data_IF_094794158142
#
_entry.id   IF_094794158142
#
_cell.length_a   1.000
_cell.length_b   1.000
_cell.length_c   1.000
_cell.angle_alpha   90.00
_cell.angle_beta   90.00
_cell.angle_gamma   90.00
#
_symmetry.space_group_name_H-M   'P 1'
#
loop_
_entity.id
_entity.type
_entity.pdbx_description
1 polymer ?
#
# COMPACT_ATOMS: atom_id res chain seq x y z
N UNK A 1 6.61 13.92 8.44
CA UNK A 1 7.27 15.49 7.81
C UNK A 1 7.87 15.88 9.40
N UNK A 2 8.91 14.95 9.43
CA UNK A 2 10.18 15.33 10.86
C UNK A 2 10.51 17.03 10.80
N UNK A 3 11.24 16.83 9.99
CA UNK A 3 11.74 18.09 9.34
C UNK A 3 11.70 18.26 7.63
N UNK A 4 12.54 19.25 7.16
CA UNK A 4 12.07 19.69 5.79
C UNK A 4 12.87 18.74 4.90
N UNK A 5 13.62 17.78 5.02
CA UNK A 5 14.81 16.88 4.14
C UNK A 5 13.81 15.86 4.42
N UNK A 6 13.02 15.50 5.33
CA UNK A 6 12.00 14.59 5.60
C UNK A 6 10.84 14.81 4.20
N UNK A 7 10.47 15.59 5.14
CA UNK A 7 9.26 16.16 4.02
C UNK A 7 9.20 16.39 2.60
N UNK A 8 10.81 16.58 1.91
CA UNK A 8 11.13 17.11 0.43
C UNK A 8 10.78 15.37 -0.26
N UNK A 9 11.70 14.35 0.58
CA UNK A 9 11.54 13.21 0.23
C UNK A 9 10.23 12.57 0.35
N UNK A 10 9.59 12.79 1.59
CA UNK A 10 8.38 12.19 1.53
C UNK A 10 7.33 12.72 -0.19
N UNK A 11 7.24 14.04 0.03
CA UNK A 11 6.55 14.66 -1.04
C UNK A 11 6.89 14.16 -2.48
N UNK A 12 8.51 14.43 -2.65
CA UNK A 12 9.53 13.56 -4.26
C UNK A 12 8.41 11.78 -4.09
N UNK A 13 8.67 11.32 -3.00
CA UNK A 13 8.26 10.05 -3.54
C UNK A 13 6.46 9.77 -3.72
N UNK A 14 5.61 10.29 -3.00
CA UNK A 14 4.19 11.24 -3.58
C UNK A 14 3.99 11.64 -5.13
N UNK A 15 4.97 12.26 -5.49
CA UNK A 15 4.98 13.01 -6.68
C UNK A 15 5.13 11.84 -8.34
N UNK A 16 6.26 11.39 -7.77
CA UNK A 16 6.41 9.41 -8.51
C UNK A 16 5.51 8.71 -8.63
N UNK A 17 4.97 8.43 -7.50
CA UNK A 17 3.50 7.36 -7.48
C UNK A 17 2.20 8.05 -8.39
N UNK A 18 2.19 9.66 -8.31
CA UNK A 18 1.13 10.10 -9.01
C UNK A 18 1.96 9.52 -10.48
N UNK A 19 3.11 9.71 -10.80
CA UNK A 19 3.46 9.79 -11.85
C UNK A 19 3.41 8.49 -12.96
N UNK A 20 3.57 7.61 -11.96
CA UNK A 20 3.95 6.41 -12.09
C UNK A 20 2.39 5.12 -12.91
N UNK A 21 1.24 5.97 -12.54
CA UNK A 21 0.14 4.98 -11.96
C UNK A 21 -0.24 4.71 -13.61
N UNK A 22 0.28 4.85 -14.69
CA UNK A 22 -0.04 4.64 -15.81
C UNK A 22 1.12 3.67 -16.42
N UNK A 23 1.95 3.16 -15.45
CA UNK A 23 2.61 1.79 -15.56
C UNK A 23 1.95 0.70 -14.58
N UNK A 24 1.33 1.33 -13.90
CA UNK A 24 1.16 0.10 -12.80
C UNK A 24 -0.80 -0.17 -12.82
N UNK A 25 -1.37 0.76 -13.58
CA UNK A 25 -2.80 0.60 -14.33
C UNK A 25 -2.72 0.74 -15.83
N UNK A 26 -3.39 -0.43 -15.94
CA UNK A 26 -3.92 -0.49 -17.43
C UNK A 26 -4.96 0.37 -18.40
N UNK A 27 -5.10 1.25 -19.02
CA UNK A 27 -6.13 1.36 -19.58
C UNK A 27 -7.47 1.11 -20.23
N UNK A 28 -6.95 -0.20 -20.26
CA UNK A 28 -7.72 -1.11 -20.73
C UNK A 28 -9.13 -1.02 -19.63
N UNK A 29 -8.41 -1.48 -18.46
CA UNK A 29 -9.34 -1.76 -17.14
C UNK A 29 -9.87 -0.26 -16.24
N UNK A 30 -10.03 1.01 -17.21
CA UNK A 30 -10.05 2.06 -16.71
C UNK A 30 -11.92 2.05 -15.93
N UNK A 31 -12.65 1.31 -17.36
CA UNK A 31 -14.00 1.57 -17.38
C UNK A 31 -14.55 -0.08 -16.61
N UNK A 32 -13.61 -0.56 -15.87
CA UNK A 32 -13.91 -1.88 -15.36
C UNK A 32 -13.23 -3.07 -16.12
N UNK A 33 -13.41 -4.08 -15.23
CA UNK A 33 -14.08 -4.63 -14.16
C UNK A 33 -14.01 -3.81 -13.00
N UNK A 34 -15.02 -3.74 -11.68
CA UNK A 34 -15.02 -3.01 -10.46
C UNK A 34 -15.03 -4.67 -9.58
N UNK A 35 -14.58 -5.08 -8.91
CA UNK A 35 -14.68 -6.07 -7.68
C UNK A 35 -15.11 -5.26 -6.57
N UNK A 36 -16.07 -5.92 -5.48
CA UNK A 36 -16.12 -5.65 -4.38
C UNK A 36 -15.45 -5.71 -3.55
N UNK A 37 -14.48 -5.48 -2.48
CA UNK A 37 -13.28 -5.53 -1.61
C UNK A 37 -13.52 -4.83 -0.90
N UNK A 38 -13.35 -6.13 0.51
CA UNK A 38 -13.32 -5.32 2.04
C UNK A 38 -12.01 -4.83 2.04
N UNK A 39 -11.49 -3.61 2.30
CA UNK A 39 -10.20 -3.25 2.22
C UNK A 39 -9.49 -3.11 3.94
N UNK A 40 -10.24 -2.85 5.09
CA UNK A 40 -9.76 -3.36 6.08
C UNK A 40 -10.20 -4.56 6.35
N UNK A 41 -9.96 -5.37 5.41
CA UNK A 41 -9.85 -7.06 6.34
C UNK A 41 -8.22 -7.47 6.87
N UNK A 42 -8.50 -7.70 7.96
CA UNK A 42 -7.15 -8.08 8.64
C UNK A 42 -7.66 -9.06 9.63
N UNK A 43 -6.96 -10.11 10.22
CA UNK A 43 -6.82 -11.26 11.34
C UNK A 43 -7.40 -11.24 12.13
N UNK A 44 -7.44 -10.17 12.96
CA UNK A 44 -8.43 -9.99 13.98
C UNK A 44 -10.10 -9.76 13.74
N UNK A 45 -10.44 -9.60 12.10
CA UNK A 45 -11.78 -9.79 11.55
C UNK A 45 -11.81 -10.81 11.32
N UNK A 46 -11.44 -11.78 11.36
CA UNK A 46 -11.61 -13.25 10.94
C UNK A 46 -11.74 -14.14 12.06
N UNK A 47 -12.76 -14.94 12.10
CA UNK A 47 -13.22 -15.66 13.55
C UNK A 47 -13.49 -17.26 12.74
N UNK A 48 -12.87 -17.80 13.03
CA UNK A 48 -12.61 -19.72 12.50
C UNK A 48 -13.04 -20.59 13.93
N UNK A 49 -13.62 -21.29 13.34
CA UNK A 49 -13.71 -22.74 14.39
C UNK A 49 -12.50 -23.46 15.13
N UNK A 50 -12.81 -24.34 15.82
CA UNK A 50 -11.92 -25.55 16.40
C UNK A 50 -11.17 -25.98 14.95
N UNK A 51 -11.66 -25.94 13.41
CA UNK A 51 -11.27 -26.87 12.13
C UNK A 51 -10.58 -26.05 11.35
N UNK A 52 -10.46 -24.61 11.50
CA UNK A 52 -9.62 -23.81 11.30
C UNK A 52 -11.31 -23.07 10.09
N UNK A 53 -12.28 -23.08 9.97
CA UNK A 53 -13.71 -23.14 8.78
C UNK A 53 -13.80 -21.35 9.25
N UNK A 54 -13.60 -20.77 8.46
CA UNK A 54 -14.23 -19.09 8.87
C UNK A 54 -15.58 -19.16 9.48
N UNK A 55 -15.81 -18.93 10.33
CA UNK A 55 -17.52 -18.78 10.59
C UNK A 55 -17.90 -17.43 10.65
N UNK A 56 -17.22 -16.31 10.89
CA UNK A 56 -17.47 -14.85 11.27
C UNK A 56 -16.54 -13.92 10.27
N UNK A 57 -16.59 -12.56 9.32
CA UNK A 57 -16.24 -12.00 8.84
C UNK A 57 -16.98 -10.89 9.88
N UNK A 58 -16.23 -9.87 10.89
CA UNK A 58 -16.49 -8.86 11.52
C UNK A 58 -16.09 -7.40 10.90
N UNK A 59 -16.47 -6.30 11.43
CA UNK A 59 -15.94 -5.40 11.05
C UNK A 59 -16.21 -4.46 9.47
N UNK A 60 -17.19 -4.82 9.03
CA UNK A 60 -17.20 -4.70 7.15
C UNK A 60 -17.52 -3.09 6.55
N UNK A 61 -16.91 -2.24 7.89
CA UNK A 61 -17.42 -0.67 7.57
C UNK A 61 -16.72 -0.26 6.15
N UNK A 62 -15.20 -0.95 6.35
CA UNK A 62 -14.52 -0.55 5.41
C UNK A 62 -14.86 -1.62 4.08
N UNK A 63 -15.66 -1.10 3.06
CA UNK A 63 -16.20 -1.66 1.65
C UNK A 63 -16.18 -1.21 0.62
N UNK A 64 -15.18 -1.67 -0.39
CA UNK A 64 -15.68 -0.60 -1.68
C UNK A 64 -15.27 -1.56 -3.09
N UNK A 65 -16.14 -0.66 -4.50
CA UNK A 65 -16.05 -1.13 -5.60
C UNK A 65 -14.72 -0.85 -5.89
N UNK A 66 -13.72 -1.26 -6.21
CA UNK A 66 -12.18 -1.13 -6.76
C UNK A 66 -11.88 -1.72 -8.34
N UNK A 67 -11.12 -1.03 -8.96
CA UNK A 67 -10.96 -1.15 -10.24
C UNK A 67 -9.80 -2.93 -10.06
N UNK A 68 -10.23 -4.06 -11.18
CA UNK A 68 -10.41 -5.05 -10.89
C UNK A 68 -8.18 -5.50 -10.81
N UNK A 69 -7.61 -4.06 -10.72
CA UNK A 69 -5.87 -4.25 -11.08
C UNK A 69 -5.53 -3.75 -9.32
N UNK A 70 -6.57 -3.68 -8.53
CA UNK A 70 -6.22 -3.65 -6.61
C UNK A 70 -6.40 -4.93 -6.58
N UNK A 71 -6.69 -6.05 -7.62
CA UNK A 71 -6.83 -7.27 -6.83
C UNK A 71 -5.66 -7.63 -6.09
N UNK A 72 -5.43 -7.94 -5.12
CA UNK A 72 -4.47 -9.09 -4.57
C UNK A 72 -4.69 -9.78 -3.02
N UNK A 73 -3.56 -10.80 -2.74
CA UNK A 73 -3.94 -11.15 -1.41
C UNK A 73 -3.57 -10.37 -0.39
N UNK A 74 -3.92 -10.45 0.79
CA UNK A 74 -3.73 -9.69 1.84
C UNK A 74 -2.29 -9.89 2.15
N UNK A 75 -1.56 -8.19 2.55
CA UNK A 75 -0.41 -8.44 2.64
C UNK A 75 0.27 -9.58 3.70
N UNK A 76 -0.82 -9.20 4.99
CA UNK A 76 -0.48 -9.79 6.40
C UNK A 76 -0.75 -11.43 6.18
N UNK A 77 -0.19 -12.32 5.04
CA UNK A 77 -0.27 -13.88 4.73
C UNK A 77 0.85 -14.68 5.50
N UNK A 78 1.96 -13.51 5.23
CA UNK A 78 3.05 -14.52 6.31
C UNK A 78 3.05 -13.36 7.75
N UNK A 79 1.89 -12.93 8.27
CA UNK A 79 2.69 -12.20 9.58
C UNK A 79 3.20 -10.93 9.73
N UNK A 80 3.50 -10.49 8.51
CA UNK A 80 4.57 -9.42 8.59
C UNK A 80 3.62 -7.71 8.07
N UNK A 81 3.87 -7.02 8.68
CA UNK A 81 3.72 -5.64 8.46
C UNK A 81 4.06 -5.33 6.30
N UNK A 82 3.56 -4.54 5.67
CA UNK A 82 3.47 -4.35 4.81
C UNK A 82 5.18 -3.93 4.16
N UNK A 83 5.34 -2.80 4.91
CA UNK A 83 6.56 -1.87 4.73
C UNK A 83 7.83 -2.99 5.55
N UNK A 84 8.13 -4.40 5.93
CA UNK A 84 9.13 -5.07 6.55
C UNK A 84 8.50 -6.75 5.99
N UNK A 85 8.43 -6.13 4.45
CA UNK A 85 8.50 -7.33 3.40
C UNK A 85 9.61 -7.70 2.96
N UNK A 86 11.18 -7.73 3.21
CA UNK A 86 11.78 -7.35 2.51
C UNK A 86 13.11 -8.55 2.73
N UNK A 87 14.29 -8.81 1.23
CA UNK A 87 14.67 -9.82 1.33
C UNK A 87 14.34 -11.27 1.71
N UNK A 88 14.89 -12.43 3.10
CA UNK A 88 14.43 -13.11 3.28
C UNK A 88 12.32 -13.13 3.77
N UNK A 89 12.48 -12.38 4.30
CA UNK A 89 10.76 -11.85 4.29
C UNK A 89 9.87 -11.38 2.62
N UNK A 90 10.44 -11.52 1.86
CA UNK A 90 10.21 -10.97 0.71
C UNK A 90 10.35 -12.96 -0.31
N UNK A 91 10.95 -13.29 -0.18
CA UNK A 91 10.93 -14.49 -0.27
C UNK A 91 9.87 -15.92 -0.01
N UNK A 92 9.43 -15.71 1.66
CA UNK A 92 8.58 -16.10 2.20
C UNK A 92 7.32 -15.96 1.79
N UNK A 93 6.98 -14.57 1.47
CA UNK A 93 5.79 -13.87 1.60
C UNK A 93 5.35 -14.10 0.12
N UNK A 94 6.86 -14.26 -0.86
CA UNK A 94 6.85 -14.75 -3.03
C UNK A 94 6.29 -16.57 -2.93
N UNK A 95 6.62 -17.08 -1.47
CA UNK A 95 6.18 -18.58 -1.38
C UNK A 95 4.52 -18.50 -0.79
N UNK A 96 4.25 -17.78 -0.29
CA UNK A 96 2.83 -18.40 0.83
C UNK A 96 2.03 -17.40 -0.64
N UNK A 97 2.62 -16.72 -1.55
CA UNK A 97 1.70 -16.05 -2.61
C UNK A 97 1.70 -16.86 -3.61
N UNK A 98 2.39 -17.61 -4.11
CA UNK A 98 2.43 -18.76 -5.10
C UNK A 98 1.57 -19.66 -4.86
N UNK A 99 1.39 -20.05 -3.35
CA UNK A 99 0.38 -20.90 -2.94
C UNK A 99 -1.44 -20.47 -2.70
N UNK A 100 -1.16 -19.67 -2.35
CA UNK A 100 -2.24 -18.83 -2.40
C UNK A 100 -3.13 -18.35 -3.79
N UNK A 101 -1.60 -18.42 -4.66
CA UNK A 101 -2.55 -18.38 -6.18
C UNK A 101 -2.82 -19.43 -7.03
N UNK A 102 -2.22 -20.28 -6.26
CA UNK A 102 -2.75 -21.72 -6.83
C UNK A 102 -3.97 -22.03 -6.27
N UNK A 103 -4.18 -22.45 -4.89
CA UNK A 103 -5.59 -22.48 -4.31
C UNK A 103 -6.65 -21.37 -5.00
N UNK A 104 -6.49 -20.44 -5.25
CA UNK A 104 -7.21 -19.28 -5.52
C UNK A 104 -7.61 -19.73 -6.61
N UNK A 105 -6.60 -20.08 -7.66
CA UNK A 105 -7.13 -20.56 -9.17
C UNK A 105 -8.04 -21.46 -9.38
N UNK A 106 -8.29 -22.81 -8.85
CA UNK A 106 -8.33 -24.31 -8.25
C UNK A 106 -9.31 -23.88 -7.86
N UNK A 107 -9.87 -22.44 -6.86
CA UNK A 107 -11.69 -22.02 -6.35
C UNK A 107 -12.34 -21.12 -7.60
N UNK A 108 -11.36 -20.10 -8.07
CA UNK A 108 -12.11 -19.71 -9.41
C UNK A 108 -12.43 -20.55 -10.13
N UNK A 109 -11.93 -21.47 -10.97
CA UNK A 109 -12.68 -22.41 -12.19
C UNK A 109 -14.21 -23.27 -11.45
N UNK A 110 -14.29 -23.33 -10.25
CA UNK A 110 -15.08 -23.63 -9.67
C UNK A 110 -16.35 -23.23 -9.98
N UNK A 111 -16.25 -21.98 -10.58
CA UNK A 111 -17.31 -21.18 -10.53
C UNK A 111 -17.24 -20.76 -11.89
N UNK A 112 -18.73 -20.31 -12.53
CA UNK A 112 -19.11 -19.97 -14.03
C UNK A 112 -17.71 -18.51 -14.64
N UNK A 113 -16.96 -18.40 -15.81
CA UNK A 113 -16.41 -17.98 -15.96
C UNK A 113 -16.90 -16.63 -16.15
N UNK A 114 -15.80 -15.38 -15.58
CA UNK A 114 -15.84 -14.14 -15.81
C UNK A 114 -15.35 -13.24 -17.13
N UNK A 115 -16.50 -12.42 -17.77
CA UNK A 115 -15.65 -12.09 -18.88
C UNK A 115 -15.35 -13.24 -19.98
N UNK A 116 -15.83 -14.47 -20.38
CA UNK A 116 -15.43 -15.32 -20.65
C UNK A 116 -14.26 -16.19 -20.67
N UNK A 117 -13.84 -15.61 -19.72
CA UNK A 117 -12.73 -16.12 -18.99
C UNK A 117 -12.19 -17.28 -17.69
N UNK A 118 -11.96 -18.50 -17.88
CA UNK A 118 -12.13 -18.74 -16.33
C UNK A 118 -11.10 -18.75 -15.26
N UNK A 119 -10.17 -17.88 -15.54
CA UNK A 119 -9.26 -17.94 -13.85
C UNK A 119 -8.76 -16.49 -14.28
N UNK A 120 -10.20 -14.93 -15.00
CA UNK A 120 -9.99 -13.95 -15.02
C UNK A 120 -9.22 -13.03 -13.76
N UNK A 121 -9.71 -13.23 -12.75
CA UNK A 121 -8.78 -12.42 -11.63
C UNK A 121 -7.49 -12.86 -11.17
N UNK A 122 -7.33 -14.44 -11.41
CA UNK A 122 -5.86 -15.16 -11.06
C UNK A 122 -4.40 -14.72 -12.44
N UNK A 123 -5.49 -14.35 -13.54
CA UNK A 123 -4.12 -13.61 -14.56
C UNK A 123 -4.04 -12.26 -14.00
N UNK A 124 -5.04 -11.70 -13.82
CA UNK A 124 -4.78 -10.00 -13.37
C UNK A 124 -3.77 -10.45 -12.42
N UNK A 125 -4.42 -10.75 -10.94
CA UNK A 125 -3.20 -10.49 -9.90
C UNK A 125 -1.52 -11.18 -10.29
N UNK A 126 -1.38 -12.76 -10.94
CA UNK A 126 -0.02 -12.96 -11.64
C UNK A 126 0.25 -11.67 -12.36
N UNK A 127 -0.18 -11.01 -13.33
CA UNK A 127 0.06 -9.99 -13.74
C UNK A 127 0.54 -8.75 -13.33
N UNK A 128 -0.35 -8.26 -12.00
CA UNK A 128 0.21 -7.61 -11.44
C UNK A 128 1.57 -7.55 -10.78
N UNK A 129 1.47 -8.91 -9.62
CA UNK A 129 2.73 -9.68 -9.35
C UNK A 129 3.80 -9.08 -9.88
N UNK A 130 3.93 -9.18 -11.07
CA UNK A 130 5.14 -9.33 -12.42
C UNK A 130 5.49 -7.86 -12.33
N UNK A 131 4.21 -7.13 -12.41
CA UNK A 131 4.91 -5.91 -12.80
C UNK A 131 5.17 -5.13 -11.78
N UNK A 132 4.95 -5.46 -10.37
CA UNK A 132 4.68 -4.47 -9.25
C UNK A 132 3.48 -4.20 -8.71
N UNK A 133 3.02 -3.93 -9.37
CA UNK A 133 1.04 -3.35 -9.10
C UNK A 133 0.70 -3.77 -7.64
N UNK A 134 1.27 -4.84 -6.92
CA UNK A 134 0.75 -5.24 -5.88
C UNK A 134 1.23 -4.23 -4.82
N UNK A 135 2.96 -4.05 -4.81
CA UNK A 135 3.32 -3.07 -4.03
C UNK A 135 3.01 -1.89 -4.53
N UNK A 136 2.55 -0.90 -5.37
CA UNK A 136 2.08 0.49 -5.87
C UNK A 136 0.77 0.10 -4.76
N UNK A 137 -0.52 -0.54 -5.38
CA UNK A 137 -1.46 -0.20 -4.56
C UNK A 137 -1.39 -0.55 -3.21
N UNK A 138 -0.26 -1.13 -3.12
CA UNK A 138 -0.13 -1.19 -1.57
C UNK A 138 0.31 -0.43 -0.88
N UNK A 139 1.41 0.75 -1.54
CA UNK A 139 1.95 2.13 -1.23
C UNK A 139 0.69 2.64 -0.97
N UNK A 140 -0.19 2.73 -2.08
CA UNK A 140 -1.54 3.37 -1.73
C UNK A 140 -2.76 3.00 -0.69
N UNK A 141 -2.50 2.07 0.14
CA UNK A 141 -3.30 1.58 1.02
C UNK A 141 -3.09 1.59 2.31
N UNK A 142 -1.10 2.07 2.48
CA UNK A 142 -0.99 2.12 3.69
C UNK A 142 -0.02 3.56 3.81
N UNK A 143 -0.92 4.85 3.75
CA UNK A 143 -0.02 5.84 4.08
C UNK A 143 1.45 5.87 4.98
N UNK A 144 1.29 5.34 6.30
CA UNK A 144 2.14 5.06 6.59
C UNK A 144 3.83 4.15 6.16
N UNK A 145 3.07 3.19 5.40
CA UNK A 145 4.07 2.40 4.67
C UNK A 145 4.69 3.21 3.26
N UNK A 146 3.96 3.61 2.95
CA UNK A 146 3.93 3.94 1.12
C UNK A 146 5.48 4.51 1.26
N UNK A 147 6.35 5.17 2.50
CA UNK A 147 7.27 5.92 1.82
C UNK A 147 8.79 4.41 1.79
N UNK A 148 8.43 4.01 2.92
CA UNK A 148 9.70 2.45 2.93
C UNK A 148 9.17 1.46 1.45
N UNK A 149 7.69 1.27 1.45
CA UNK A 149 7.07 0.45 -0.07
C UNK A 149 7.80 1.18 -1.19
N UNK A 150 7.83 2.26 -0.89
CA UNK A 150 8.33 3.29 -2.42
C UNK A 150 9.88 2.82 -2.97
N UNK A 151 10.39 2.81 -1.61
CA UNK A 151 12.19 2.70 -1.52
C UNK A 151 12.69 1.49 -1.91
N UNK A 152 11.92 0.71 -1.19
CA UNK A 152 12.09 -0.96 -1.06
C UNK A 152 11.60 -1.94 -2.33
N UNK A 153 10.47 -1.46 -3.00
CA UNK A 153 9.76 -1.93 -3.94
C UNK A 153 9.63 -1.54 -5.16
N UNK A 154 9.57 -0.11 -5.49
CA UNK A 154 8.87 1.04 -6.91
C UNK A 154 10.02 1.25 -7.06
N UNK A 155 10.99 2.24 -6.61
CA UNK A 155 11.97 2.98 -6.85
C UNK A 155 12.88 1.89 -7.70
N UNK A 156 13.49 0.66 -6.76
CA UNK A 156 14.36 -0.11 -7.31
C UNK A 156 14.00 -0.92 -8.84
N UNK A 157 12.67 -0.78 -9.34
CA UNK A 157 12.65 -1.25 -11.05
C UNK A 157 12.80 -0.12 -11.96
N UNK A 158 12.46 1.27 -11.44
CA UNK A 158 13.24 2.23 -12.44
C UNK A 158 14.55 2.71 -12.13
N UNK A 159 14.84 2.89 -10.98
CA UNK A 159 16.22 3.80 -10.77
C UNK A 159 16.97 3.33 -9.51
N UNK A 160 17.23 1.72 -9.98
CA UNK A 160 18.22 1.12 -8.80
C UNK A 160 19.81 1.73 -8.41
N UNK A 161 19.95 2.89 -9.14
CA UNK A 161 21.57 3.59 -8.85
C UNK A 161 20.97 4.99 -8.14
N UNK A 162 19.84 5.30 -8.14
CA UNK A 162 19.68 6.61 -7.11
C UNK A 162 18.96 6.24 -5.83
N UNK A 163 18.57 4.58 -5.68
CA UNK A 163 18.45 4.60 -4.16
C UNK A 163 19.40 4.98 -2.95
N UNK A 164 20.83 5.52 -3.64
CA UNK A 164 22.29 5.57 -2.76
C UNK A 164 22.85 7.08 -2.69
N UNK A 165 21.78 8.44 -3.20
CA UNK A 165 21.58 8.97 -3.21
C UNK A 165 21.16 10.25 -3.43
N UNK A 166 20.08 10.48 -1.94
CA UNK A 166 18.27 11.01 -1.68
C UNK A 166 18.42 11.71 -2.12
N UNK A 167 19.40 13.07 -1.84
CA UNK A 167 19.20 14.28 -1.30
C UNK A 167 18.86 15.45 -3.11
N UNK A 168 19.67 14.82 -3.87
CA UNK A 168 18.87 15.97 -5.00
C UNK A 168 17.50 15.32 -6.15
N UNK A 169 17.09 14.05 -5.77
CA UNK A 169 16.14 13.39 -6.56
C UNK A 169 15.03 14.15 -5.33
N UNK A 170 15.05 14.14 -4.07
CA UNK A 170 14.01 14.38 -2.87
C UNK A 170 13.46 16.18 -3.35
N UNK A 171 14.89 16.97 -3.07
CA UNK A 171 14.88 18.37 -3.79
C UNK A 171 14.46 19.01 -5.15
N UNK A 172 14.78 18.52 -6.13
CA UNK A 172 13.88 18.24 -7.44
C UNK A 172 12.63 17.90 -7.37
N UNK A 173 12.27 16.58 -7.03
CA UNK A 173 11.20 16.15 -7.46
C UNK A 173 9.77 16.45 -7.01
N UNK A 174 10.24 16.85 -5.03
CA UNK A 174 9.09 17.86 -4.28
C UNK A 174 8.90 18.97 -5.34
N UNK A 175 9.82 19.99 -6.08
CA UNK A 175 9.06 20.88 -6.14
C UNK A 175 7.64 20.94 -7.35
N UNK A 176 7.66 19.89 -8.05
CA UNK A 176 6.94 19.61 -9.24
C UNK A 176 5.62 18.81 -8.35
N UNK A 177 5.28 18.33 -7.18
CA UNK A 177 4.37 18.10 -6.30
C UNK A 177 3.11 19.04 -6.50
N UNK A 178 3.52 20.27 -6.67
CA UNK A 178 2.18 21.48 -6.26
C UNK A 178 3.03 22.85 -6.47
N UNK A 179 2.41 23.64 -7.19
CA UNK A 179 3.11 24.94 -7.29
C UNK A 179 3.67 25.72 -5.88
N UNK A 180 2.51 25.51 -4.97
CA UNK A 180 3.21 26.05 -3.67
C UNK A 180 3.39 25.48 -2.85
N UNK A 181 4.32 24.29 -3.43
CA UNK A 181 4.81 23.15 -2.33
C UNK A 181 5.67 23.30 -0.99
N UNK A 182 6.40 24.49 -1.33
CA UNK A 182 7.24 25.00 -0.26
C UNK A 182 6.69 25.63 0.73
N UNK A 183 5.63 26.28 0.39
CA UNK A 183 4.13 27.25 1.22
C UNK A 183 3.38 26.17 2.20
N UNK A 184 3.69 24.84 1.54
CA UNK A 184 2.65 23.78 2.24
C UNK A 184 3.64 22.60 3.12
N UNK A 185 4.97 23.01 2.81
CA UNK A 185 5.81 21.96 3.65
C UNK A 185 5.84 22.87 5.02
N UNK A 186 6.36 24.24 4.97
CA UNK A 186 6.32 25.16 6.18
C UNK A 186 5.41 25.18 7.13
N UNK A 187 3.73 25.14 6.54
CA UNK A 187 3.10 25.36 7.12
C UNK A 187 2.54 23.68 7.75
N UNK A 188 3.29 22.73 7.25
CA UNK A 188 3.10 20.83 7.98
C UNK A 188 4.14 21.20 9.11
N UNK A 189 5.11 21.95 9.13
CA UNK A 189 6.63 21.80 10.40
C UNK A 189 5.77 22.38 11.14
N UNK A 190 5.00 23.18 10.72
CA UNK A 190 4.70 24.88 11.86
C UNK A 190 3.30 23.64 12.22
N UNK A 191 2.25 23.17 11.77
CA UNK A 191 1.80 22.37 12.08
C UNK A 191 2.15 21.15 13.31
N UNK A 192 3.35 20.50 13.06
CA UNK A 192 3.89 19.84 13.47
C UNK A 192 4.34 20.43 15.01
N UNK A 193 4.91 21.34 15.13
CA UNK A 193 5.83 22.35 16.43
C UNK A 193 4.53 22.54 17.23
N UNK A 194 3.14 22.57 16.93
CA UNK A 194 2.22 23.45 17.37
C UNK A 194 1.84 21.74 18.04
N UNK A 195 1.23 21.21 17.29
CA UNK A 195 0.80 19.69 17.97
C UNK A 195 1.98 18.77 18.39
N UNK A 196 2.55 19.12 18.70
CA UNK A 196 3.93 18.33 20.28
C UNK A 196 4.09 19.30 21.01
N UNK A 197 3.74 20.71 20.95
CA UNK A 197 3.37 21.70 21.98
C UNK A 197 2.49 21.01 22.78
N UNK A 198 1.30 21.15 22.09
CA UNK A 198 0.36 21.03 22.84
C UNK A 198 -0.13 19.39 23.45
N UNK A 199 0.78 18.40 22.71
CA UNK A 199 0.35 16.92 23.11
C UNK A 199 1.38 16.91 24.73
N UNK A 200 2.21 17.82 24.19
CA UNK A 200 3.38 17.82 25.54
C UNK A 200 2.53 18.51 27.32
N UNK A 201 2.14 19.58 26.77
CA UNK A 201 0.96 20.32 27.78
C UNK A 201 -0.13 19.33 28.43
N UNK A 202 -0.92 18.49 27.12
CA UNK A 202 -1.34 17.66 27.73
C UNK A 202 -1.07 16.38 28.33
N UNK A 203 -0.13 16.03 28.13
CA UNK A 203 0.34 14.94 29.14
C UNK A 203 1.34 15.66 30.55
N UNK A 204 1.60 16.90 30.75
CA UNK A 204 1.90 17.38 31.73
C UNK A 204 0.71 17.70 32.43
N UNK A 205 -0.61 18.12 31.92
CA UNK A 205 -1.81 18.30 32.75
C UNK A 205 -2.52 17.11 33.09
N UNK A 206 -1.98 15.87 32.43
CA UNK A 206 -2.35 14.48 33.05
C UNK A 206 -1.41 13.69 33.71
N UNK A 207 -0.75 14.36 34.26
CA UNK A 207 0.23 13.49 35.29
C UNK A 207 0.16 14.22 36.77
N UNK A 208 -0.15 15.67 36.43
CA UNK A 208 -0.50 16.58 37.49
C UNK A 208 -1.92 16.47 38.25
N UNK A 209 -2.97 15.33 37.76
CA UNK A 209 -4.43 15.05 37.99
C UNK A 209 -4.20 13.70 38.69
N UNK A 210 -3.53 13.02 39.36
CA UNK A 210 -3.57 11.67 39.79
C UNK A 210 -2.70 11.95 40.58
#
# INVERSE_FOLDING_TARGET
MDDEEDGRAQIANLSIIRALLPHFADREFRQGPFFYKLTDLHLSNIFVDNQWHIKYLVDLEWACSLPSETLRPPYWLTGRPADNILSENLNIFSKAYDEFMEIFEEEERRYPPLFNVCSYRTNIMRKGWKIGNFWYFQALDSPKGLFNIFHDHIQPKFAMSQSADPSDFSRIVSEYWAVDTNDVMADKLKDKEMYEQELRLRFQNGSDGT
#
